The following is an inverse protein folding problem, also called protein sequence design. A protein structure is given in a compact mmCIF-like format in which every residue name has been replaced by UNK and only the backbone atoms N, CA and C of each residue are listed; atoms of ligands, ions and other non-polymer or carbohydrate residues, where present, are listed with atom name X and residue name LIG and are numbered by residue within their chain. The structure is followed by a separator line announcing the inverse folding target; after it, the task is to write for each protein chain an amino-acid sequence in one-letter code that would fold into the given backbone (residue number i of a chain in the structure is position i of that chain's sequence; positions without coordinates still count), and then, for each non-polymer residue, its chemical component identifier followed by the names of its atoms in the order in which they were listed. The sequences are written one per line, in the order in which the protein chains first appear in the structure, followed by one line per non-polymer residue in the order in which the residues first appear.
data_IF_806701591006
#
_entry.id   IF_806701591006
#
_cell.length_a   1.000
_cell.length_b   1.000
_cell.length_c   1.000
_cell.angle_alpha   90.00
_cell.angle_beta   90.00
_cell.angle_gamma   90.00
#
_symmetry.space_group_name_H-M   'P 1'
#
loop_
_entity.id
_entity.type
_entity.pdbx_description
1 polymer ?
#
# COMPACT_ATOMS: atom_id res chain seq x y z
N UNK A 1 4.00 -20.64 -5.24
CA UNK A 1 2.58 -20.36 -4.03
C UNK A 1 2.14 -18.86 -4.28
N UNK A 2 3.35 -17.53 -3.83
CA UNK A 2 2.92 -16.25 -3.84
C UNK A 2 3.57 -15.53 -5.26
N UNK A 3 2.98 -15.99 -6.39
CA UNK A 3 3.43 -14.82 -7.69
C UNK A 3 3.00 -13.78 -7.86
N UNK A 4 2.13 -13.97 -7.44
CA UNK A 4 1.05 -12.42 -7.84
C UNK A 4 1.21 -11.78 -6.21
N UNK A 5 1.63 -10.84 -6.08
CA UNK A 5 1.72 -10.16 -4.30
C UNK A 5 1.58 -8.49 -5.06
N UNK A 6 0.20 -7.83 -3.78
CA UNK A 6 -0.11 -6.62 -3.87
C UNK A 6 0.29 -6.39 -2.65
N UNK A 7 1.17 -4.54 -3.42
CA UNK A 7 1.28 -4.15 -1.44
C UNK A 7 0.45 -2.81 -1.58
N UNK A 8 -0.14 -2.65 -0.56
CA UNK A 8 -0.73 -1.35 -0.26
C UNK A 8 -0.39 -1.05 0.60
N UNK A 9 0.13 0.17 0.35
CA UNK A 9 0.65 1.20 0.64
C UNK A 9 0.09 2.99 0.78
N UNK A 10 0.66 3.35 1.95
CA UNK A 10 -0.22 5.02 2.33
C UNK A 10 0.87 5.92 2.34
N UNK A 11 2.15 5.39 2.07
CA UNK A 11 3.53 6.03 2.15
C UNK A 11 3.89 6.89 3.66
N UNK A 12 3.11 5.43 4.89
CA UNK A 12 3.53 6.41 6.19
C UNK A 12 4.87 5.12 6.17
N UNK A 13 5.77 5.51 7.60
CA UNK A 13 6.42 4.30 7.92
C UNK A 13 5.93 3.02 7.94
N UNK A 14 4.85 2.90 8.27
CA UNK A 14 4.02 1.35 8.35
C UNK A 14 4.13 0.48 6.41
N UNK A 15 4.10 1.43 5.56
CA UNK A 15 3.94 1.10 4.07
C UNK A 15 5.77 1.08 3.89
N UNK A 16 6.67 1.51 4.32
CA UNK A 16 7.66 1.10 4.27
C UNK A 16 8.60 -0.12 4.62
N UNK A 17 7.57 -0.31 6.44
CA UNK A 17 8.03 -1.81 6.90
C UNK A 17 7.40 -2.74 6.06
N UNK A 18 6.14 -2.82 5.39
CA UNK A 18 5.33 -3.68 4.48
C UNK A 18 5.85 -3.90 3.33
N UNK A 19 6.45 -2.85 2.32
CA UNK A 19 7.58 -2.60 1.57
C UNK A 19 8.32 -3.87 1.41
N UNK A 20 9.49 -3.89 2.71
CA UNK A 20 10.51 -4.29 3.20
C UNK A 20 10.22 -6.06 2.93
N UNK A 21 9.06 -6.32 3.51
CA UNK A 21 8.42 -7.50 3.40
C UNK A 21 8.09 -7.83 2.24
N UNK A 22 7.40 -7.23 1.35
CA UNK A 22 6.92 -7.85 0.38
C UNK A 22 8.06 -8.33 -1.15
N UNK A 23 9.27 -7.37 -0.37
CA UNK A 23 10.61 -7.41 -1.73
C UNK A 23 10.89 -8.91 -1.01
N UNK A 24 11.39 -9.35 0.19
CA UNK A 24 11.83 -10.28 1.07
C UNK A 24 10.97 -11.61 0.48
N UNK A 25 9.44 -11.29 0.20
CA UNK A 25 8.74 -12.31 -0.20
C UNK A 25 9.09 -12.70 -1.51
N UNK A 26 9.02 -11.76 -2.33
CA UNK A 26 9.13 -11.41 -3.28
C UNK A 26 10.77 -12.22 -3.75
N UNK A 27 11.76 -12.38 -2.95
CA UNK A 27 12.51 -12.60 -3.94
C UNK A 27 12.87 -14.41 -3.34
N UNK A 28 12.00 -15.28 -2.54
CA UNK A 28 11.31 -16.38 -2.40
C UNK A 28 11.60 -17.38 -3.26
N UNK A 29 10.33 -16.69 -4.31
CA UNK A 29 10.32 -17.54 -5.87
C UNK A 29 10.85 -16.09 -6.87
N UNK A 30 11.46 -17.06 -7.94
CA UNK A 30 12.05 -16.29 -9.19
C UNK A 30 11.02 -15.58 -10.14
N UNK A 31 9.69 -16.32 -9.91
CA UNK A 31 8.71 -15.73 -10.89
C UNK A 31 7.65 -14.90 -10.01
N UNK A 32 8.06 -14.19 -8.75
CA UNK A 32 7.10 -13.72 -8.37
C UNK A 32 6.90 -12.23 -8.49
N UNK A 33 5.71 -11.64 -9.05
CA UNK A 33 5.56 -10.25 -9.21
C UNK A 33 5.26 -9.03 -8.12
N UNK A 34 5.77 -8.36 -7.95
CA UNK A 34 4.95 -7.33 -6.99
C UNK A 34 4.41 -5.99 -7.44
N UNK A 35 3.19 -5.78 -7.46
CA UNK A 35 2.07 -4.69 -7.51
C UNK A 35 2.17 -3.71 -6.79
N UNK A 36 2.95 -2.35 -6.45
CA UNK A 36 2.62 -1.30 -5.67
C UNK A 36 0.60 -1.12 -5.83
N UNK A 37 0.23 -0.88 -4.93
CA UNK A 37 -1.17 -0.30 -5.14
C UNK A 37 -1.27 1.26 -4.01
N UNK A 38 -1.62 2.05 -4.44
CA UNK A 38 -1.68 3.55 -4.05
C UNK A 38 -2.46 4.08 -4.60
N UNK A 39 -3.64 4.29 -3.07
CA UNK A 39 -5.40 4.73 -3.58
C UNK A 39 -5.46 5.95 -2.88
N UNK A 40 -5.77 6.85 -3.83
CA UNK A 40 -5.97 8.64 -3.47
C UNK A 40 -7.43 8.44 -3.04
N UNK A 41 -7.54 9.31 -1.54
CA UNK A 41 -9.01 9.58 -1.50
C UNK A 41 -9.42 10.81 -1.35
N UNK A 42 -10.28 10.98 -2.17
CA UNK A 42 -10.30 12.29 -2.75
C UNK A 42 -11.23 13.11 -0.97
N UNK A 43 -11.99 11.95 -0.52
CA UNK A 43 -12.27 12.98 0.62
C UNK A 43 -11.77 13.70 2.12
N UNK A 44 -10.40 12.82 1.88
CA UNK A 44 -9.31 13.66 2.78
C UNK A 44 -8.20 14.16 2.00
N UNK A 45 -8.62 14.50 0.48
CA UNK A 45 -7.31 15.44 0.00
C UNK A 45 -7.81 16.61 -0.02
N UNK A 46 -9.14 16.90 -0.12
CA UNK A 46 -9.52 18.33 0.46
C UNK A 46 -9.12 19.04 1.98
N UNK A 47 -8.96 18.50 2.92
CA UNK A 47 -8.34 18.32 4.36
C UNK A 47 -6.93 18.88 4.52
N UNK A 48 -6.29 17.57 3.81
CA UNK A 48 -4.35 17.42 3.10
C UNK A 48 -3.83 18.82 2.43
N UNK A 49 -4.95 19.07 1.52
CA UNK A 49 -4.50 20.49 0.93
C UNK A 49 -4.64 21.69 1.35
N UNK A 50 -5.36 21.67 2.44
CA UNK A 50 -5.66 23.10 3.47
C UNK A 50 -4.69 23.28 4.19
N UNK A 51 -4.39 21.97 4.65
CA UNK A 51 -3.04 21.45 5.78
C UNK A 51 -1.53 21.99 4.89
N UNK A 52 -1.27 22.18 3.35
CA UNK A 52 -0.20 21.80 2.71
C UNK A 52 0.01 23.01 1.94
N UNK A 53 -1.26 23.70 2.21
CA UNK A 53 -1.28 24.88 1.26
C UNK A 53 -1.67 24.84 -0.35
N UNK A 54 -1.78 24.00 -0.77
CA UNK A 54 -2.02 24.17 -2.27
C UNK A 54 -2.04 22.45 -2.95
N UNK A 55 -2.78 22.33 -3.57
CA UNK A 55 -3.10 20.78 -4.59
C UNK A 55 -1.50 20.68 -4.78
N UNK A 56 -0.83 21.18 -5.52
CA UNK A 56 0.39 20.84 -6.15
C UNK A 56 1.57 20.45 -4.61
N UNK A 57 1.68 21.36 -4.01
CA UNK A 57 2.67 20.99 -2.53
C UNK A 57 1.98 19.35 -2.32
N UNK A 58 0.63 19.08 -1.98
CA UNK A 58 0.33 18.05 -1.91
C UNK A 58 0.91 16.69 -2.74
N UNK A 59 0.67 17.11 -4.23
CA UNK A 59 0.73 16.32 -5.01
C UNK A 59 2.67 15.72 -5.17
N UNK A 60 3.32 16.70 -4.44
CA UNK A 60 5.04 16.20 -4.55
C UNK A 60 4.77 16.01 -3.49
N UNK A 61 4.54 16.18 -2.17
CA UNK A 61 4.66 15.18 -0.64
C UNK A 61 4.25 13.52 -0.82
N UNK A 62 2.94 13.39 -1.97
CA UNK A 62 2.52 12.44 -2.38
C UNK A 62 4.10 11.52 -2.76
N UNK A 63 4.38 12.29 -4.03
CA UNK A 63 5.12 11.32 -4.93
C UNK A 63 6.88 11.64 -4.48
N UNK A 64 6.84 12.06 -3.47
CA UNK A 64 8.62 11.80 -2.39
C UNK A 64 8.21 10.84 -1.57
N UNK A 65 6.90 10.22 -1.08
CA UNK A 65 6.77 9.33 -0.38
C UNK A 65 6.64 7.96 -1.05
N UNK A 66 6.35 8.06 -2.62
CA UNK A 66 5.73 6.88 -3.22
C UNK A 66 7.56 6.64 -3.66
N UNK A 67 8.36 7.49 -4.04
CA UNK A 67 9.74 7.50 -4.41
C UNK A 67 10.81 7.21 -3.43
N UNK A 68 10.49 6.78 -1.90
CA UNK A 68 10.75 6.21 -0.66
C UNK A 68 10.74 4.93 -1.28
N UNK A 69 9.35 4.45 -1.28
CA UNK A 69 8.97 2.98 -1.50
C UNK A 69 9.81 2.58 -2.93
N UNK A 70 9.82 3.48 -3.44
CA UNK A 70 10.22 2.79 -5.00
C UNK A 70 11.66 2.72 -4.98
N UNK A 71 12.40 3.35 -4.38
CA UNK A 71 13.96 3.65 -4.15
C UNK A 71 14.50 2.27 -3.45
N UNK A 72 13.56 1.12 -2.47
CA UNK A 72 13.55 0.63 -2.02
C UNK A 72 13.48 -1.17 -3.19
N UNK A 73 12.64 -0.89 -3.74
CA UNK A 73 12.76 -1.37 -4.91
C UNK A 73 13.92 -1.23 -5.85
N UNK A 74 14.52 -0.54 -5.88
CA UNK A 74 15.22 -0.45 -7.01
C UNK A 74 16.79 -0.29 -6.11
N UNK A 75 16.85 0.13 -4.78
CA UNK A 75 18.25 -0.62 -4.69
C UNK A 75 18.43 -1.79 -3.98
N UNK A 76 17.06 -2.69 -3.95
CA UNK A 76 17.45 -4.49 -4.27
C UNK A 76 17.26 -5.00 -5.98
N UNK A 77 16.99 -4.29 -6.77
CA UNK A 77 17.02 -4.94 -8.01
C UNK A 77 16.16 -5.72 -8.09
N UNK A 78 15.18 -5.44 -7.43
CA UNK A 78 13.96 -6.08 -8.09
C UNK A 78 12.52 -5.17 -8.40
N UNK A 79 12.11 -5.68 -9.59
CA UNK A 79 11.14 -5.18 -10.02
C UNK A 79 9.66 -5.01 -9.85
N UNK A 80 8.76 -3.84 -9.82
CA UNK A 80 7.70 -3.87 -9.33
C UNK A 80 7.12 -3.06 -10.75
N UNK A 81 5.49 -2.83 -10.13
CA UNK A 81 4.69 -2.23 -10.86
C UNK A 81 3.81 -1.22 -9.76
N UNK A 82 3.54 -0.17 -10.46
CA UNK A 82 3.02 0.82 -9.50
C UNK A 82 1.50 1.18 -10.31
N UNK A 83 0.20 1.08 -9.58
CA UNK A 83 -0.98 1.30 -9.52
C UNK A 83 -1.34 2.43 -8.76
N UNK A 84 -2.06 3.64 -9.03
CA UNK A 84 -2.81 4.22 -8.60
C UNK A 84 -3.94 4.04 -8.89
N UNK A 85 -4.55 4.63 -7.74
CA UNK A 85 -6.58 4.55 -7.72
C UNK A 85 -6.60 5.52 -7.14
N UNK A 86 -8.14 6.15 -7.86
CA UNK A 86 -9.23 6.88 -6.95
C UNK A 86 -10.32 6.37 -5.62
N UNK A 87 -10.85 6.67 -4.96
CA UNK A 87 -11.37 6.36 -4.54
C UNK A 87 -11.37 6.07 -2.70
N UNK A 88 -12.22 5.02 -2.13
CA UNK A 88 -12.11 4.72 -0.41
C UNK A 88 -10.99 3.33 -0.77
N UNK A 89 -10.11 4.32 0.29
CA UNK A 89 -8.83 3.18 -0.10
C UNK A 89 -9.14 1.29 -0.15
N UNK A 90 -10.06 0.88 1.33
CA UNK A 90 -10.31 -0.27 1.80
C UNK A 90 -11.18 -1.05 1.02
N UNK A 91 -12.74 -0.70 0.61
CA UNK A 91 -13.23 -0.85 -0.84
C UNK A 91 -12.33 -1.26 -1.97
N UNK A 92 -11.47 -0.23 -2.26
CA UNK A 92 -10.74 -0.09 -3.33
C UNK A 92 -9.50 -1.06 -3.74
N UNK A 93 -8.97 -1.27 -2.47
CA UNK A 93 -8.04 -2.46 -2.57
C UNK A 93 -8.30 -3.57 -2.38
N UNK A 94 -9.55 -4.04 -1.97
CA UNK A 94 -10.37 -5.29 -1.91
C UNK A 94 -10.68 -6.00 -2.81
N UNK A 95 -11.44 -4.62 -3.55
CA UNK A 95 -11.88 -5.00 -5.06
C UNK A 95 -11.16 -5.61 -6.10
N UNK A 96 -9.84 -4.56 -6.02
CA UNK A 96 -8.51 -4.72 -6.87
C UNK A 96 -7.93 -5.72 -6.63
N UNK A 97 -7.93 -6.66 -5.62
CA UNK A 97 -6.94 -7.56 -4.84
C UNK A 97 -7.96 -8.79 -5.76
N UNK A 98 -9.37 -9.15 -5.13
CA UNK A 98 -10.08 -9.71 -5.69
C UNK A 98 -10.38 -9.99 -7.58
N UNK A 99 -10.19 -8.81 -7.67
CA UNK A 99 -10.80 -9.30 -9.32
C UNK A 99 -9.69 -9.44 -10.16
N UNK A 100 -8.30 -8.77 -9.97
CA UNK A 100 -7.31 -9.70 -10.32
C UNK A 100 -6.90 -10.84 -10.06
N UNK A 101 -7.10 -11.68 -9.01
CA UNK A 101 -6.57 -12.74 -8.76
C UNK A 101 -5.12 -12.59 -7.89
N UNK A 102 -5.02 -11.84 -6.79
CA UNK A 102 -3.61 -11.85 -6.22
C UNK A 102 -3.47 -13.29 -5.26
N UNK A 103 -2.30 -13.69 -5.20
CA UNK A 103 -1.88 -14.68 -4.28
C UNK A 103 -1.97 -14.10 -3.10
N UNK A 104 -1.34 -12.99 -2.30
CA UNK A 104 -1.00 -11.79 -1.47
C UNK A 104 -1.50 -10.67 -1.35
N UNK A 105 -1.86 -10.36 -0.57
CA UNK A 105 -2.11 -8.48 -0.20
C UNK A 105 -1.30 -8.68 1.26
N UNK A 106 0.11 -7.95 1.22
CA UNK A 106 0.74 -7.09 2.14
C UNK A 106 0.04 -5.58 2.58
N UNK A 107 -0.14 -5.24 3.95
CA UNK A 107 -0.48 -3.91 4.21
C UNK A 107 -0.10 -3.73 5.22
N UNK A 108 -0.14 -2.60 5.89
CA UNK A 108 0.80 -2.18 7.29
C UNK A 108 -0.77 -2.51 8.13
N UNK A 109 -0.31 -2.48 9.43
CA UNK A 109 -1.51 -2.60 10.46
C UNK A 109 -2.14 -1.36 10.71
N UNK A 110 -1.29 -0.31 10.40
CA UNK A 110 -1.71 1.37 11.11
C UNK A 110 -1.29 2.33 9.57
N UNK A 111 -1.96 2.89 9.40
CA UNK A 111 -1.56 3.82 8.27
C UNK A 111 -1.71 5.55 8.80
N UNK A 112 -1.66 6.36 8.20
CA UNK A 112 -0.71 7.64 8.44
C UNK A 112 -1.77 8.75 9.57
N UNK A 113 -3.36 7.90 9.31
CA UNK A 113 -3.63 8.73 10.81
C UNK A 113 -4.44 7.32 11.95
N UNK A 114 -3.71 6.76 12.30
CA UNK A 114 -3.45 5.29 13.31
C UNK A 114 -3.24 6.36 14.76
N UNK A 115 -4.74 5.76 15.45
CA UNK A 115 -3.91 6.04 17.05
C UNK A 115 -3.61 4.85 17.32
N UNK A 116 -2.74 4.99 18.67
CA UNK A 116 -2.13 4.28 19.19
C UNK A 116 -2.65 3.14 19.53
N UNK A 117 -3.73 3.17 20.28
CA UNK A 117 -4.65 2.44 20.77
C UNK A 117 -5.29 1.28 19.75
N UNK A 118 -5.18 1.52 19.09
CA UNK A 118 -6.12 0.24 17.71
C UNK A 118 -4.75 -0.10 17.12
N UNK A 119 -5.57 -1.79 17.63
CA UNK A 119 -4.74 -3.13 17.33
C UNK A 119 -4.77 -3.47 15.51
N UNK A 120 -5.84 -2.68 14.92
CA UNK A 120 -5.79 -2.58 13.17
C UNK A 120 -6.19 -1.44 13.04
N UNK A 121 -5.57 -0.96 12.20
CA UNK A 121 -6.41 0.15 11.44
C UNK A 121 -7.22 -0.41 10.38
N UNK A 122 -8.31 0.96 10.04
CA UNK A 122 -9.96 0.56 9.31
C UNK A 122 -9.21 -0.08 7.91
N UNK A 123 -8.56 0.29 7.42
CA UNK A 123 -7.86 -0.12 6.52
C UNK A 123 -7.84 -1.76 6.36
N UNK A 124 -6.88 -1.88 6.64
CA UNK A 124 -6.07 -3.29 7.21
C UNK A 124 -6.95 -4.66 7.83
N UNK A 125 -7.73 -4.03 8.71
CA UNK A 125 -9.21 -4.89 9.26
C UNK A 125 -9.92 -5.21 7.90
N UNK A 126 -10.48 -3.98 7.07
CA UNK A 126 -11.12 -4.20 5.49
C UNK A 126 -10.44 -5.46 4.66
N UNK A 127 -9.18 -4.83 4.43
CA UNK A 127 -8.50 -5.98 3.27
C UNK A 127 -8.15 -7.55 4.36
N UNK A 128 -8.28 -7.48 5.48
CA UNK A 128 -8.32 -8.93 6.32
C UNK A 128 -9.37 -9.35 6.33
N UNK A 129 -10.54 -8.83 5.82
CA UNK A 129 -11.96 -9.76 6.13
C UNK A 129 -12.39 -9.79 4.96
N UNK A 130 -11.75 -9.59 3.85
CA UNK A 130 -12.89 -9.44 2.72
C UNK A 130 -11.92 -9.57 1.49
N UNK A 131 -10.73 -9.62 1.82
CA UNK A 131 -9.65 -10.17 0.15
C UNK A 131 -10.14 -11.74 0.25
N UNK A 132 -9.73 -12.39 -0.66
CA UNK A 132 -9.73 -13.67 -0.73
C UNK A 132 -8.93 -14.41 -0.48
N UNK A 133 -7.55 -13.50 -1.05
CA UNK A 133 -6.68 -14.67 -0.63
C UNK A 133 -5.90 -14.42 0.46
N UNK A 134 -4.80 -14.90 0.92
CA UNK A 134 -3.80 -14.55 2.34
C UNK A 134 -3.46 -12.97 2.39
N UNK A 135 -4.15 -12.39 3.69
CA UNK A 135 -3.36 -11.11 3.83
C UNK A 135 -1.99 -11.01 4.84
N UNK A 136 -0.97 -10.67 4.59
CA UNK A 136 0.17 -10.55 5.91
C UNK A 136 -0.16 -8.54 5.98
N UNK A 137 0.11 -9.01 7.48
CA UNK A 137 -0.33 -7.69 8.46
C UNK A 137 0.43 -7.03 9.00
N UNK A 138 1.64 -6.08 8.14
CA UNK A 138 2.92 -5.40 8.43
C UNK A 138 2.53 -4.72 10.08
N UNK A 139 3.23 -4.60 11.22
CA UNK A 139 3.41 -3.77 12.39
C UNK A 139 4.04 -3.10 12.63
#
# INVERSE_FOLDING_TARGET
MYKKILLAVDGSVHSERSTDHAIQLGKLTTEAEVEIIYVLDFSKSKSEVLHSGSAEALEQARRQKLKKIEGKFQTEGFSYKLTMKHGDPGPTIVSYANDNHFDLVIVGSRGLNSFQEMVLGSISHKVAKRVDCPVLIVK
#
